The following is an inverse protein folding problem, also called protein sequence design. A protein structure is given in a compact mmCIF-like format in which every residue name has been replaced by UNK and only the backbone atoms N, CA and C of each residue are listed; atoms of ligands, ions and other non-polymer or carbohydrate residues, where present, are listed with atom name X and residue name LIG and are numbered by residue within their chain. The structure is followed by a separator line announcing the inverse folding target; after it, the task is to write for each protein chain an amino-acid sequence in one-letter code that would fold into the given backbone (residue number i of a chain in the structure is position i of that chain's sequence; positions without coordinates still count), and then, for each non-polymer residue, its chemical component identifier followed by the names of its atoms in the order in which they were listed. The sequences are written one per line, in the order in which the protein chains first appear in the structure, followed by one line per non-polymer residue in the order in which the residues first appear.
data_IF_168338881227
#
_entry.id   IF_168338881227
#
_cell.length_a   1.000
_cell.length_b   1.000
_cell.length_c   1.000
_cell.angle_alpha   90.00
_cell.angle_beta   90.00
_cell.angle_gamma   90.00
#
_symmetry.space_group_name_H-M   'P 1'
#
loop_
_entity.id
_entity.type
_entity.pdbx_description
1 polymer ?
#
# COMPACT_ATOMS: atom_id res chain seq x y z
N UNK A 1 1.93 -18.87 -15.18
CA UNK A 1 3.52 -19.36 -13.97
C UNK A 1 3.14 -20.03 -13.62
N UNK A 2 3.07 -19.28 -12.31
CA UNK A 2 2.81 -19.91 -11.00
C UNK A 2 1.80 -21.63 -11.03
N UNK A 3 1.09 -21.94 -11.73
CA UNK A 3 0.36 -23.59 -11.54
C UNK A 3 1.35 -24.01 -12.52
N UNK A 4 1.78 -23.30 -13.39
CA UNK A 4 2.89 -24.61 -14.25
C UNK A 4 4.40 -25.28 -13.42
N UNK A 5 4.58 -24.26 -12.33
CA UNK A 5 5.82 -24.45 -11.62
C UNK A 5 5.52 -25.10 -10.29
N UNK A 6 4.13 -24.26 -9.66
CA UNK A 6 3.93 -25.25 -8.73
C UNK A 6 2.18 -25.49 -8.49
N UNK A 7 1.82 -26.74 -9.11
CA UNK A 7 0.64 -26.96 -9.76
C UNK A 7 -0.66 -26.91 -8.33
N UNK A 8 0.38 -27.65 -6.80
CA UNK A 8 -0.75 -27.22 -5.74
C UNK A 8 -0.93 -26.11 -5.61
N UNK A 9 0.26 -25.00 -5.64
CA UNK A 9 0.12 -23.86 -4.77
C UNK A 9 -1.59 -23.16 -4.74
N UNK A 10 -2.03 -22.82 -3.75
CA UNK A 10 -2.96 -21.90 -3.81
C UNK A 10 -2.61 -20.50 -4.30
N UNK A 11 -3.36 -19.59 -4.83
CA UNK A 11 -3.11 -18.30 -5.27
C UNK A 11 -4.27 -17.38 -4.91
N UNK A 12 -3.84 -16.68 -4.00
CA UNK A 12 -5.19 -15.81 -4.06
C UNK A 12 -4.54 -14.58 -4.53
N UNK A 13 -5.73 -13.92 -5.07
CA UNK A 13 -5.54 -12.53 -5.57
C UNK A 13 -6.06 -11.76 -4.31
N UNK A 14 -5.09 -10.98 -4.23
CA UNK A 14 -5.35 -9.42 -3.29
C UNK A 14 -5.92 -8.18 -4.18
N UNK A 15 -5.17 -7.68 -5.10
CA UNK A 15 -5.97 -6.91 -6.40
C UNK A 15 -4.90 -6.88 -7.71
N UNK A 16 -5.83 -6.65 -8.72
CA UNK A 16 -5.38 -6.21 -9.60
C UNK A 16 -5.19 -4.78 -10.40
N UNK A 17 -6.10 -3.70 -9.19
CA UNK A 17 -7.01 -2.59 -9.16
C UNK A 17 -5.36 -1.34 -9.03
N UNK A 18 -4.34 -1.60 -9.08
CA UNK A 18 -3.48 -0.62 -8.27
C UNK A 18 -3.52 0.13 -9.37
N UNK A 19 -3.57 1.32 -9.79
CA UNK A 19 -2.96 2.53 -10.46
C UNK A 19 -1.51 2.53 -11.40
N UNK A 20 -1.60 2.45 -12.74
CA UNK A 20 -0.03 2.45 -12.75
C UNK A 20 0.93 3.54 -12.68
N UNK A 21 2.52 2.49 -11.86
CA UNK A 21 3.05 3.37 -11.62
C UNK A 21 2.81 4.27 -9.66
N UNK A 22 1.58 4.13 -9.58
CA UNK A 22 1.18 4.05 -7.99
C UNK A 22 1.77 3.12 -7.00
N UNK A 23 3.38 3.16 -6.85
CA UNK A 23 3.98 2.40 -6.14
C UNK A 23 3.52 2.38 -4.42
N UNK A 24 3.37 3.69 -4.00
CA UNK A 24 3.20 3.45 -2.92
C UNK A 24 2.18 3.14 -2.65
N UNK A 25 0.80 3.46 -3.09
CA UNK A 25 -0.93 2.63 -3.09
C UNK A 25 -0.84 0.98 -2.92
N UNK A 26 -0.04 0.52 -4.18
CA UNK A 26 0.81 -0.33 -3.82
C UNK A 26 0.86 -1.15 -2.63
N UNK A 27 1.63 -0.44 -2.29
CA UNK A 27 2.55 -0.75 -0.78
C UNK A 27 1.47 -0.97 0.61
N UNK A 28 0.58 0.31 0.15
CA UNK A 28 -0.18 0.57 1.19
C UNK A 28 -1.71 -0.79 1.22
N UNK A 29 -1.65 -1.27 0.34
CA UNK A 29 -3.17 -2.21 0.48
C UNK A 29 -2.09 -3.45 0.14
N UNK A 30 -1.21 -3.83 -0.37
CA UNK A 30 -0.19 -4.71 0.35
C UNK A 30 0.14 -4.94 2.10
N UNK A 31 0.66 -3.58 3.20
CA UNK A 31 0.78 -3.15 4.22
C UNK A 31 -0.80 -3.59 4.99
N UNK A 32 -1.70 -3.40 4.57
CA UNK A 32 -2.92 -3.10 5.36
C UNK A 32 -3.59 -4.75 4.89
N UNK A 33 -3.45 -5.63 3.81
CA UNK A 33 -4.15 -6.74 3.85
C UNK A 33 -3.42 -7.75 4.08
N UNK A 34 -1.93 -7.89 4.59
CA UNK A 34 -1.28 -9.01 4.80
C UNK A 34 -1.01 -9.09 6.47
N UNK A 35 -1.69 -8.78 7.01
CA UNK A 35 -2.35 -9.42 8.64
C UNK A 35 -3.46 -9.76 8.34
N UNK A 36 -4.03 -10.11 7.57
CA UNK A 36 -5.39 -11.01 7.46
C UNK A 36 -4.96 -12.03 6.21
N UNK A 37 -3.70 -11.88 5.96
CA UNK A 37 -3.02 -13.25 5.25
C UNK A 37 -2.82 -14.47 5.51
N UNK A 38 -2.59 -15.98 5.39
CA UNK A 38 -1.72 -16.63 5.59
C UNK A 38 -0.51 -15.99 5.34
N UNK A 39 0.63 -17.08 6.29
CA UNK A 39 1.82 -16.88 5.81
C UNK A 39 2.41 -17.90 4.88
N UNK A 40 2.75 -17.43 3.97
CA UNK A 40 3.59 -17.83 2.39
C UNK A 40 4.00 -16.55 1.81
N UNK A 41 3.97 -16.85 0.27
CA UNK A 41 4.74 -16.26 -0.29
C UNK A 41 3.85 -15.25 -1.50
N UNK A 42 4.02 -14.07 -1.35
CA UNK A 42 3.69 -12.69 -1.22
C UNK A 42 4.76 -11.97 -2.21
N UNK A 43 3.63 -12.04 -3.49
CA UNK A 43 4.09 -10.90 -4.63
C UNK A 43 3.61 -9.84 -5.34
N UNK A 44 4.25 -8.71 -5.09
CA UNK A 44 3.70 -7.59 -5.36
C UNK A 44 4.34 -6.92 -6.00
N UNK A 45 4.21 -6.13 -7.22
CA UNK A 45 4.53 -5.72 -8.65
C UNK A 45 3.40 -4.56 -8.42
N UNK A 46 3.91 -3.21 -8.84
CA UNK A 46 3.97 -1.76 -9.25
C UNK A 46 5.82 -1.51 -9.69
N UNK A 47 6.06 -1.59 -10.63
CA UNK A 47 7.23 -1.56 -11.06
C UNK A 47 7.38 -0.23 -12.24
N UNK A 48 6.98 1.05 -12.27
CA UNK A 48 7.92 1.77 -13.14
C UNK A 48 9.13 1.51 -13.61
N UNK A 49 10.25 1.19 -12.73
CA UNK A 49 11.41 1.15 -13.34
C UNK A 49 11.85 -0.13 -13.81
N UNK A 50 10.97 -1.31 -14.21
CA UNK A 50 10.91 -2.63 -15.34
C UNK A 50 12.27 -2.27 -16.47
N UNK A 51 13.06 -3.41 -16.44
CA UNK A 51 14.17 -2.91 -17.14
C UNK A 51 15.26 -1.80 -16.95
N UNK A 52 15.33 -1.60 -15.62
CA UNK A 52 16.30 -0.54 -15.34
C UNK A 52 16.97 -0.96 -14.42
N UNK A 53 17.62 0.09 -13.63
CA UNK A 53 18.75 -0.53 -12.84
C UNK A 53 18.27 -1.20 -10.97
N UNK A 54 16.88 -0.90 -10.75
CA UNK A 54 16.24 -1.52 -9.88
C UNK A 54 16.60 -3.30 -10.11
N UNK A 55 16.77 -3.96 -8.56
CA UNK A 55 17.23 -5.10 -8.43
C UNK A 55 15.69 -5.61 -8.36
N UNK A 56 15.40 -6.94 -8.93
CA UNK A 56 14.53 -7.85 -8.59
C UNK A 56 14.72 -8.90 -7.08
N UNK A 57 13.82 -8.64 -6.45
CA UNK A 57 14.19 -9.31 -4.93
C UNK A 57 12.97 -10.14 -4.89
N UNK A 58 13.46 -11.14 -3.08
CA UNK A 58 12.92 -12.03 -2.91
C UNK A 58 13.22 -11.49 -1.60
N UNK A 59 12.59 -11.64 -0.49
CA UNK A 59 12.88 -11.05 0.87
C UNK A 59 12.34 -11.86 1.72
N UNK A 60 12.76 -12.45 2.85
CA UNK A 60 12.63 -13.53 4.26
C UNK A 60 11.97 -12.17 5.38
N UNK A 61 10.64 -11.91 5.61
CA UNK A 61 10.35 -11.21 6.63
C UNK A 61 10.44 -12.33 8.20
N UNK A 62 10.66 -11.23 9.60
CA UNK A 62 10.81 -11.86 10.60
C UNK A 62 9.55 -12.73 10.59
N UNK A 63 8.25 -12.90 10.75
CA UNK A 63 6.90 -13.69 10.96
C UNK A 63 7.27 -14.50 9.78
N UNK A 64 8.23 -15.20 8.78
CA UNK A 64 8.15 -15.99 8.24
C UNK A 64 7.42 -15.96 6.76
N UNK A 65 7.07 -14.94 6.27
CA UNK A 65 6.38 -14.43 5.25
C UNK A 65 7.79 -14.23 4.19
N UNK A 66 7.44 -14.90 2.78
CA UNK A 66 8.06 -14.11 1.87
C UNK A 66 7.46 -13.25 1.23
N UNK A 67 8.58 -12.26 0.25
CA UNK A 67 7.79 -11.55 -0.53
C UNK A 67 8.86 -11.29 -1.80
N UNK A 68 8.12 -11.21 -2.57
CA UNK A 68 8.83 -11.03 -3.98
C UNK A 68 8.43 -9.82 -5.25
N UNK A 69 9.29 -9.18 -5.65
CA UNK A 69 9.14 -7.86 -6.11
C UNK A 69 9.84 -7.37 -6.47
N UNK A 70 9.96 -5.74 -7.18
CA UNK A 70 11.10 -4.85 -7.74
C UNK A 70 11.48 -4.83 -6.14
N UNK A 71 12.85 -3.83 -5.77
CA UNK A 71 13.25 -3.23 -5.34
C UNK A 71 12.64 -1.48 -5.45
N UNK A 72 11.64 -1.22 -5.11
CA UNK A 72 11.59 0.04 -5.39
C UNK A 72 10.89 0.51 -3.87
N UNK A 73 10.80 -0.02 -2.93
CA UNK A 73 9.85 0.31 -1.36
C UNK A 73 8.73 -0.17 -1.38
N UNK A 74 8.20 -0.86 -2.51
CA UNK A 74 6.45 -1.58 -2.46
C UNK A 74 6.63 -2.91 -1.27
N UNK A 75 7.69 -3.49 -1.29
CA UNK A 75 7.87 -4.85 -0.79
C UNK A 75 7.96 -4.64 1.11
N UNK A 76 8.61 -3.43 1.33
CA UNK A 76 9.07 -3.11 2.76
C UNK A 76 8.09 -2.31 3.43
N UNK A 77 7.31 -1.44 2.96
CA UNK A 77 6.07 -0.78 3.68
C UNK A 77 5.60 -1.81 4.36
N UNK A 78 4.82 -3.35 3.77
CA UNK A 78 4.50 -4.18 4.22
C UNK A 78 5.25 -4.80 5.33
N UNK A 79 6.41 -5.21 4.89
CA UNK A 79 7.43 -5.85 5.79
C UNK A 79 7.70 -5.49 7.38
N UNK A 80 7.87 -4.11 6.76
CA UNK A 80 8.50 -3.10 8.53
C UNK A 80 6.99 -3.20 9.48
N UNK A 81 5.88 -3.44 9.23
CA UNK A 81 4.72 -3.45 9.65
C UNK A 81 4.65 -4.83 10.36
N UNK A 82 5.29 -6.09 10.04
CA UNK A 82 5.19 -7.91 10.11
C UNK A 82 6.45 -7.95 10.48
N UNK A 83 7.34 -7.44 11.55
CA UNK A 83 8.32 -7.69 12.09
C UNK A 83 9.82 -7.57 10.69
N UNK A 84 9.54 -6.83 10.08
CA UNK A 84 10.81 -6.31 9.30
C UNK A 84 11.40 -7.02 8.43
N UNK A 85 12.68 -7.05 7.78
CA UNK A 85 13.17 -7.96 6.63
C UNK A 85 14.36 -8.45 7.60
N UNK A 86 14.53 -9.66 7.56
CA UNK A 86 15.38 -10.84 8.14
C UNK A 86 16.43 -10.98 6.92
N UNK A 87 16.18 -11.30 5.88
CA UNK A 87 17.37 -11.82 5.05
C UNK A 87 16.30 -11.33 3.30
N UNK A 88 17.36 -10.78 2.05
CA UNK A 88 16.97 -10.04 1.14
C UNK A 88 18.45 -10.95 -0.06
N UNK A 89 17.25 -11.07 -1.03
CA UNK A 89 18.28 -11.96 -2.04
C UNK A 89 17.77 -11.22 -3.61
N UNK A 90 18.92 -11.06 -4.30
CA UNK A 90 18.49 -10.64 -5.56
C UNK A 90 17.96 -11.83 -6.21
N UNK A 91 17.38 -11.52 -7.72
CA UNK A 91 16.92 -12.82 -7.91
C UNK A 91 17.92 -12.79 -9.54
N UNK A 92 18.93 -13.10 -9.45
CA UNK A 92 19.96 -13.46 -10.40
C UNK A 92 19.79 -14.80 -10.76
N UNK A 93 19.03 -15.96 -10.46
CA UNK A 93 19.75 -17.28 -10.93
C UNK A 93 18.52 -17.21 -12.09
N UNK A 94 18.78 -17.57 -13.28
CA UNK A 94 18.02 -17.72 -14.48
C UNK A 94 17.82 -19.19 -14.37
N UNK A 95 17.78 -20.37 -13.40
CA UNK A 95 17.04 -21.40 -13.59
C UNK A 95 15.69 -21.40 -13.00
N UNK A 96 15.69 -20.68 -12.20
CA UNK A 96 14.06 -19.92 -11.83
C UNK A 96 13.42 -18.88 -12.27
N UNK A 97 14.06 -18.68 -13.65
CA UNK A 97 13.29 -17.42 -14.58
C UNK A 97 12.62 -18.25 -15.63
N UNK A 98 11.46 -17.38 -16.54
CA UNK A 98 11.72 -17.72 -17.90
C UNK A 98 12.69 -17.15 -18.89
N UNK A 99 12.84 -18.21 -19.46
CA UNK A 99 13.81 -18.08 -20.26
C UNK A 99 13.09 -18.03 -22.08
N UNK A 100 13.59 -17.04 -22.58
CA UNK A 100 14.33 -15.86 -22.69
C UNK A 100 13.58 -14.71 -21.81
N UNK A 101 14.20 -13.56 -20.88
CA UNK A 101 13.67 -12.61 -19.73
C UNK A 101 12.76 -11.86 -20.79
N UNK A 102 12.25 -10.89 -20.72
CA UNK A 102 11.46 -10.12 -21.42
C UNK A 102 11.71 -8.50 -20.49
N UNK A 103 12.44 -7.61 -21.36
CA UNK A 103 13.19 -6.82 -20.49
C UNK A 103 11.60 -5.56 -20.18
N UNK A 104 10.24 -6.10 -20.00
CA UNK A 104 9.11 -4.82 -19.59
C UNK A 104 8.04 -6.15 -18.93
N UNK A 105 8.41 -7.33 -18.88
CA UNK A 105 7.49 -8.24 -18.10
C UNK A 105 7.98 -8.90 -17.13
N UNK A 106 8.60 -8.48 -16.07
CA UNK A 106 9.37 -9.41 -15.20
C UNK A 106 8.13 -10.20 -14.36
N UNK A 107 7.42 -9.62 -13.99
CA UNK A 107 6.07 -9.96 -13.55
C UNK A 107 5.58 -11.84 -13.80
N UNK A 108 5.82 -11.58 -15.35
CA UNK A 108 5.85 -13.06 -15.65
C UNK A 108 6.60 -13.75 -15.63
N UNK A 109 8.53 -12.95 -15.61
CA UNK A 109 9.55 -14.05 -16.29
C UNK A 109 10.52 -14.04 -15.41
N UNK A 110 10.31 -13.37 -14.26
CA UNK A 110 10.98 -12.82 -12.63
C UNK A 110 10.59 -13.97 -11.74
N UNK A 111 9.32 -12.04 -11.13
CA UNK A 111 8.97 -12.88 -10.06
C UNK A 111 8.20 -14.05 -10.19
N UNK A 112 7.00 -14.21 -11.00
CA UNK A 112 5.84 -15.08 -10.60
C UNK A 112 6.47 -16.69 -10.67
N UNK A 113 8.07 -16.91 -11.55
CA UNK A 113 8.58 -17.86 -11.34
C UNK A 113 8.95 -18.14 -10.22
N UNK A 114 10.18 -16.86 -9.74
CA UNK A 114 10.97 -17.32 -8.63
C UNK A 114 9.78 -17.69 -7.29
N UNK A 115 8.73 -16.83 -7.29
CA UNK A 115 7.65 -16.99 -6.05
C UNK A 115 6.93 -18.44 -6.05
N UNK A 116 7.21 -19.06 -7.25
CA UNK A 116 6.18 -20.49 -7.48
C UNK A 116 7.61 -21.41 -7.21
N UNK A 117 8.85 -21.16 -7.18
CA UNK A 117 9.64 -22.25 -7.02
C UNK A 117 10.18 -22.44 -5.36
N UNK A 118 9.64 -20.77 -5.09
CA UNK A 118 9.79 -20.31 -3.46
C UNK A 118 8.53 -21.85 -2.54
N UNK A 119 7.26 -21.35 -3.65
CA UNK A 119 6.27 -21.89 -3.21
C UNK A 119 5.90 -23.70 -3.22
N UNK A 120 7.11 -23.94 -3.84
CA UNK A 120 7.32 -25.35 -4.40
C UNK A 120 8.61 -25.98 -3.04
N UNK A 121 9.05 -25.16 -2.16
CA UNK A 121 9.78 -25.25 -1.22
C UNK A 121 11.76 -25.16 -1.57
N UNK A 122 11.74 -24.39 -2.78
CA UNK A 122 13.16 -23.98 -3.20
C UNK A 122 13.07 -22.97 -2.13
N UNK A 123 14.84 -23.25 -1.35
CA UNK A 123 15.39 -22.32 -0.81
C UNK A 123 15.78 -20.66 -1.71
N UNK A 124 15.30 -19.85 -0.46
CA UNK A 124 15.49 -18.65 -0.89
C UNK A 124 16.86 -18.39 -1.17
N UNK A 125 18.07 -18.63 -0.92
CA UNK A 125 19.38 -18.69 -0.87
C UNK A 125 19.97 -18.53 -2.06
N UNK A 126 18.76 -19.80 -3.27
CA UNK A 126 18.98 -20.62 -4.26
C UNK A 126 18.81 -19.69 -5.30
N UNK A 127 18.02 -18.56 -5.19
CA UNK A 127 17.24 -17.22 -6.38
C UNK A 127 18.24 -16.67 -6.80
N UNK A 128 19.79 -16.53 -6.13
CA UNK A 128 20.88 -15.33 -6.16
C UNK A 128 21.70 -15.01 -4.69
N UNK A 129 22.28 -14.17 -5.35
CA UNK A 129 23.27 -13.45 -4.25
C UNK A 129 22.50 -13.03 -2.86
N UNK A 130 23.24 -12.77 -2.10
CA UNK A 130 22.45 -11.98 -1.06
C UNK A 130 22.72 -10.77 -1.04
N UNK A 131 21.84 -9.93 0.10
CA UNK A 131 21.95 -8.42 -0.24
C UNK A 131 21.31 -7.90 1.60
N UNK A 132 22.36 -7.38 1.80
CA UNK A 132 22.26 -6.20 2.81
C UNK A 132 20.72 -5.56 3.11
N UNK A 133 19.87 -5.80 3.68
CA UNK A 133 18.27 -5.35 3.84
C UNK A 133 18.71 -3.72 4.59
N UNK A 134 19.51 -3.11 5.19
CA UNK A 134 20.10 -1.69 4.96
C UNK A 134 20.24 -0.88 4.05
N UNK A 135 20.48 -1.42 2.50
CA UNK A 135 21.06 -0.81 1.43
C UNK A 135 19.57 -0.84 0.76
N UNK A 136 18.10 -1.85 0.50
CA UNK A 136 17.24 -1.56 -0.09
C UNK A 136 16.54 -0.41 -0.06
N UNK A 137 15.74 0.13 -1.52
CA UNK A 137 15.15 1.04 -1.21
C UNK A 137 13.60 1.22 -0.63
N UNK A 138 13.68 2.30 -0.05
CA UNK A 138 12.76 2.03 0.83
C UNK A 138 11.70 3.69 0.27
N UNK A 139 10.72 3.46 0.38
CA UNK A 139 9.36 4.73 0.03
C UNK A 139 9.24 5.93 1.59
N UNK A 140 9.22 6.85 1.10
CA UNK A 140 8.63 7.85 2.24
C UNK A 140 7.19 7.62 2.36
N UNK A 141 6.60 7.28 3.61
CA UNK A 141 5.33 8.06 3.48
C UNK A 141 4.75 9.29 4.55
N UNK A 142 4.30 9.85 3.46
CA UNK A 142 4.47 11.41 3.97
C UNK A 142 3.58 11.05 5.77
N UNK A 143 3.97 12.06 6.86
CA UNK A 143 3.82 11.71 8.03
C UNK A 143 2.92 13.32 7.97
N UNK A 144 1.62 13.22 8.94
CA UNK A 144 0.72 14.25 9.17
C UNK A 144 1.82 15.44 9.91
N UNK A 145 1.05 16.38 9.63
CA UNK A 145 1.66 17.77 10.75
C UNK A 145 0.61 18.18 11.69
N UNK A 146 0.94 18.04 12.76
CA UNK A 146 -0.11 17.98 13.83
C UNK A 146 -0.13 19.31 14.50
N UNK A 147 -0.93 20.46 14.55
CA UNK A 147 -0.79 21.83 14.90
C UNK A 147 -1.50 22.05 15.93
N UNK A 148 -1.71 23.00 16.92
CA UNK A 148 -2.56 23.27 18.02
C UNK A 148 -4.21 23.02 18.16
N UNK A 149 -4.55 23.26 16.46
CA UNK A 149 -6.10 23.57 16.00
C UNK A 149 -6.17 23.32 14.76
N UNK A 150 -5.20 22.39 13.46
CA UNK A 150 -5.31 22.19 12.88
C UNK A 150 -4.66 21.29 12.41
N UNK A 151 -4.58 20.48 11.32
CA UNK A 151 -3.69 19.09 10.96
C UNK A 151 -3.56 19.73 9.31
N UNK A 152 -2.15 19.18 8.62
CA UNK A 152 -2.23 18.80 7.64
C UNK A 152 -1.79 17.38 7.20
N UNK A 153 -2.51 17.11 6.72
CA UNK A 153 -2.85 15.71 5.83
C UNK A 153 -2.34 15.40 4.49
N UNK A 154 -2.16 14.31 4.29
CA UNK A 154 -1.79 13.96 2.45
C UNK A 154 -2.74 12.91 2.35
N UNK A 155 -3.25 12.67 0.90
CA UNK A 155 -4.13 11.57 0.66
C UNK A 155 -3.24 10.69 0.10
N UNK A 156 -3.22 9.77 0.77
CA UNK A 156 -2.40 8.59 0.34
C UNK A 156 -2.47 7.53 -0.49
N UNK A 157 -4.45 7.26 -0.61
CA UNK A 157 -5.11 6.29 -1.79
C UNK A 157 -6.58 7.02 -1.52
N UNK A 158 -6.60 6.78 -3.13
CA UNK A 158 -8.22 6.90 -3.44
C UNK A 158 -8.69 5.32 -4.13
N UNK A 159 -9.42 5.47 -2.97
CA UNK A 159 -10.80 4.13 -3.53
C UNK A 159 -11.66 3.72 -4.65
N UNK A 160 -11.90 2.72 -4.80
CA UNK A 160 -13.11 2.89 -6.36
C UNK A 160 -14.42 3.50 -5.62
N UNK A 161 -14.58 3.62 -4.51
CA UNK A 161 -15.74 4.55 -4.62
C UNK A 161 -15.30 5.98 -4.69
N UNK A 162 -13.86 6.64 -4.40
CA UNK A 162 -13.79 8.07 -4.43
C UNK A 162 -13.38 8.08 -3.08
N UNK A 163 -13.36 7.62 -1.93
CA UNK A 163 -13.22 7.47 -0.62
C UNK A 163 -11.69 8.07 -0.85
N UNK A 164 -10.97 8.81 -0.11
CA UNK A 164 -9.86 9.42 0.29
C UNK A 164 -9.38 9.25 1.28
N UNK A 165 -8.16 8.15 1.33
CA UNK A 165 -7.52 7.50 2.97
C UNK A 165 -6.61 8.23 2.99
N UNK A 166 -6.62 9.21 4.34
CA UNK A 166 -5.41 10.21 4.59
C UNK A 166 -4.64 9.64 5.87
N UNK A 167 -3.03 10.02 5.39
CA UNK A 167 -2.08 9.13 6.70
C UNK A 167 -2.38 9.77 7.78
N UNK A 168 -3.49 9.61 8.96
CA UNK A 168 -3.69 9.94 9.56
C UNK A 168 -4.59 9.01 10.47
N UNK A 169 -4.51 8.92 11.68
CA UNK A 169 -5.38 8.08 12.63
C UNK A 169 -6.62 8.93 13.55
N UNK A 170 -6.97 8.31 14.05
CA UNK A 170 -8.14 8.61 15.07
C UNK A 170 -7.37 9.87 16.22
N UNK A 171 -6.35 9.06 16.63
CA UNK A 171 -5.69 9.93 17.66
C UNK A 171 -5.08 11.28 17.60
N UNK A 172 -4.55 11.26 15.91
CA UNK A 172 -3.73 12.31 15.64
C UNK A 172 -5.03 14.02 15.68
N UNK A 173 -6.88 13.23 14.93
CA UNK A 173 -7.78 14.01 15.31
C UNK A 173 -7.87 14.68 16.68
N UNK A 174 -7.87 13.57 17.63
CA UNK A 174 -8.15 13.97 19.22
C UNK A 174 -7.37 15.10 19.72
N UNK A 175 -6.03 15.21 19.08
CA UNK A 175 -5.12 16.01 19.82
C UNK A 175 -5.73 17.54 18.91
N UNK A 176 -6.80 17.70 18.02
CA UNK A 176 -7.21 19.21 17.08
C UNK A 176 -8.49 19.21 18.39
N UNK A 177 -9.09 18.63 18.82
CA UNK A 177 -10.45 17.98 19.34
C UNK A 177 -11.77 17.97 18.42
N UNK A 178 -10.74 16.87 17.05
CA UNK A 178 -11.82 16.34 16.28
C UNK A 178 -12.24 15.29 16.96
N UNK A 179 -13.30 15.09 17.46
CA UNK A 179 -13.98 13.56 17.95
C UNK A 179 -15.33 13.03 17.04
N UNK A 180 -15.84 12.01 17.21
CA UNK A 180 -17.15 11.51 16.32
C UNK A 180 -18.11 12.95 17.01
N UNK A 181 -19.30 13.49 15.79
CA UNK A 181 -20.15 14.38 15.90
C UNK A 181 -19.15 15.72 15.95
N UNK A 182 -18.08 16.22 15.70
CA UNK A 182 -17.61 17.46 15.21
C UNK A 182 -18.16 17.75 13.99
N UNK A 183 -18.46 19.08 13.99
CA UNK A 183 -18.40 19.53 12.66
C UNK A 183 -16.39 20.08 11.87
N UNK A 184 -16.76 19.34 11.10
CA UNK A 184 -14.78 19.88 10.91
C UNK A 184 -14.61 20.45 9.33
N UNK A 185 -13.75 21.37 9.56
CA UNK A 185 -13.59 22.47 8.47
C UNK A 185 -12.80 21.64 7.20
N UNK A 186 -13.03 21.54 6.15
CA UNK A 186 -11.79 20.58 5.34
C UNK A 186 -11.74 21.52 4.41
N UNK A 187 -10.19 21.81 3.90
CA UNK A 187 -9.21 22.79 2.95
C UNK A 187 -8.78 21.60 2.51
N UNK A 188 -9.85 21.81 0.70
CA UNK A 188 -8.62 21.23 0.17
C UNK A 188 -8.19 22.06 -1.38
N UNK A 189 -6.99 22.08 -1.54
CA UNK A 189 -6.89 22.90 -2.95
C UNK A 189 -7.31 24.68 -3.17
N UNK A 190 -7.47 25.00 -1.76
CA UNK A 190 -8.21 25.88 -1.28
C UNK A 190 -9.36 26.73 -1.57
N UNK A 191 -9.88 25.38 -1.82
CA UNK A 191 -11.74 25.45 -1.79
C UNK A 191 -11.99 24.88 -0.06
N UNK A 192 -12.91 25.30 0.81
CA UNK A 192 -13.37 25.05 1.85
C UNK A 192 -14.70 24.36 2.34
N UNK A 193 -14.51 23.60 2.83
CA UNK A 193 -15.82 22.55 2.63
C UNK A 193 -16.17 21.99 4.08
N UNK A 194 -17.18 21.32 4.60
CA UNK A 194 -17.42 21.35 5.66
C UNK A 194 -17.86 19.83 6.19
N UNK A 195 -17.14 18.56 6.52
CA UNK A 195 -17.51 17.42 7.38
C UNK A 195 -17.93 17.28 8.28
N UNK A 196 -18.77 16.64 8.50
CA UNK A 196 -19.01 15.69 9.90
C UNK A 196 -18.26 14.70 10.18
N UNK A 197 -17.11 14.73 11.51
CA UNK A 197 -16.64 13.21 12.06
C UNK A 197 -17.68 12.28 12.64
N UNK A 198 -17.72 11.40 11.75
CA UNK A 198 -18.79 10.07 12.37
C UNK A 198 -17.99 9.06 12.68
N UNK A 199 -18.35 7.77 13.39
CA UNK A 199 -17.95 6.43 12.83
C UNK A 199 -18.23 5.64 11.82
N UNK A 200 -19.45 5.85 10.95
CA UNK A 200 -20.28 5.10 10.08
C UNK A 200 -20.73 6.13 9.15
N UNK A 201 -20.71 5.84 7.86
CA UNK A 201 -21.76 6.59 6.68
C UNK A 201 -23.36 6.32 7.25
N UNK A 202 -23.89 5.58 8.08
CA UNK A 202 -25.53 5.32 8.59
C UNK A 202 -25.58 7.36 9.46
N UNK A 203 -24.60 7.24 10.08
CA UNK A 203 -24.23 8.63 10.94
C UNK A 203 -24.55 10.14 10.00
N UNK A 204 -24.26 10.14 8.62
CA UNK A 204 -24.66 11.02 8.05
C UNK A 204 -25.62 10.99 7.02
N UNK A 205 -26.36 12.24 6.22
CA UNK A 205 -27.36 12.02 5.12
C UNK A 205 -26.52 11.23 4.27
N UNK A 206 -27.07 11.26 3.45
CA UNK A 206 -26.71 11.37 1.88
C UNK A 206 -26.73 12.20 0.90
N UNK A 207 -25.36 12.47 0.34
CA UNK A 207 -24.63 13.33 -0.05
C UNK A 207 -23.94 14.34 0.99
N UNK A 208 -24.06 14.40 2.06
CA UNK A 208 -22.95 14.56 3.59
C UNK A 208 -21.70 14.39 3.05
N UNK A 209 -20.54 15.05 3.60
CA UNK A 209 -19.16 14.51 3.35
C UNK A 209 -18.66 14.35 4.94
N UNK A 210 -18.57 13.24 5.00
CA UNK A 210 -18.11 12.56 6.16
C UNK A 210 -16.57 12.32 6.02
N UNK A 211 -16.31 12.31 7.65
CA UNK A 211 -14.57 12.11 8.50
C UNK A 211 -14.92 11.03 9.05
N UNK A 212 -14.13 9.55 8.79
CA UNK A 212 -14.16 8.21 9.68
C UNK A 212 -12.98 7.79 9.49
N UNK A 213 -12.76 6.77 10.17
CA UNK A 213 -11.76 5.76 10.56
C UNK A 213 -12.44 4.52 9.54
N UNK A 214 -11.25 4.27 8.53
CA UNK A 214 -12.02 3.16 7.63
C UNK A 214 -11.29 1.64 8.21
N UNK A 215 -11.44 0.75 7.77
CA UNK A 215 -11.36 -0.66 7.92
C UNK A 215 -9.79 -0.80 8.44
N UNK A 216 -9.18 0.01 7.80
CA UNK A 216 -7.17 -0.60 8.18
C UNK A 216 -6.40 0.95 9.44
N UNK A 217 -7.66 1.54 9.77
CA UNK A 217 -7.61 2.47 11.05
C UNK A 217 -6.96 3.80 10.49
N UNK A 218 -7.25 4.26 9.51
CA UNK A 218 -6.63 5.04 9.18
C UNK A 218 -7.90 6.49 8.69
N UNK A 219 -7.72 7.51 8.48
CA UNK A 219 -8.95 8.46 8.48
C UNK A 219 -9.02 8.78 7.07
N UNK A 220 -10.15 8.59 6.45
CA UNK A 220 -10.80 8.70 5.39
C UNK A 220 -11.99 9.67 5.68
N UNK A 221 -11.91 10.42 3.92
CA UNK A 221 -12.69 11.77 3.96
C UNK A 221 -13.45 10.91 2.32
N UNK A 222 -14.98 10.96 2.74
CA UNK A 222 -16.12 10.38 1.51
C UNK A 222 -17.20 10.99 2.06
N UNK A 223 -17.99 11.10 0.88
CA UNK A 223 -19.51 11.45 0.53
C UNK A 223 -20.26 9.88 0.85
N UNK A 224 -21.48 10.49 1.72
CA UNK A 224 -22.18 9.19 2.03
C UNK A 224 -22.98 9.46 0.83
N UNK A 225 -22.93 7.87 0.11
CA UNK A 225 -23.42 7.71 -1.30
C UNK A 225 -23.00 8.86 -2.34
N UNK A 226 -22.26 9.48 -2.33
CA UNK A 226 -21.01 9.84 -3.34
C UNK A 226 -19.55 9.76 -3.41
N UNK A 227 -18.81 10.82 -4.31
CA UNK A 227 -17.63 10.30 -4.55
C UNK A 227 -16.95 11.63 -4.54
N UNK A 228 -15.99 11.41 -2.99
CA UNK A 228 -15.42 13.04 -2.56
C UNK A 228 -14.33 12.94 -3.47
N UNK A 229 -13.28 12.17 -3.83
CA UNK A 229 -12.08 12.48 -5.12
C UNK A 229 -12.46 13.13 -6.29
N UNK A 230 -13.98 13.02 -6.90
CA UNK A 230 -14.17 13.85 -7.79
C UNK A 230 -14.98 15.22 -7.54
N UNK A 231 -15.75 15.20 -6.30
CA UNK A 231 -16.08 16.39 -5.69
C UNK A 231 -15.00 17.64 -5.34
N UNK A 232 -13.86 17.23 -5.11
CA UNK A 232 -12.90 17.62 -4.55
C UNK A 232 -11.50 17.63 -5.58
N UNK A 233 -11.73 17.11 -6.50
CA UNK A 233 -10.84 17.15 -7.38
C UNK A 233 -9.59 16.45 -7.05
N UNK A 234 -9.53 15.91 -5.88
CA UNK A 234 -8.48 15.28 -5.20
C UNK A 234 -7.98 14.37 -5.82
N UNK A 235 -6.53 14.09 -5.78
CA UNK A 235 -5.63 13.10 -6.19
C UNK A 235 -4.26 12.28 -4.95
N UNK A 236 -3.84 11.22 -5.01
CA UNK A 236 -3.25 10.88 -4.38
C UNK A 236 -1.83 12.10 -4.14
N UNK A 237 -1.47 11.97 -3.24
CA UNK A 237 -0.06 13.53 -2.68
C UNK A 237 -1.02 14.69 -2.85
N UNK A 238 -2.08 15.05 -2.53
CA UNK A 238 -2.91 16.19 -2.21
C UNK A 238 -2.88 16.53 -0.69
N UNK A 239 -2.47 18.08 -0.21
CA UNK A 239 -2.74 18.41 0.71
C UNK A 239 -4.54 18.69 1.08
N UNK A 240 -4.54 18.00 2.71
CA UNK A 240 -5.77 18.14 2.90
C UNK A 240 -5.56 18.72 4.57
N UNK A 241 -6.20 19.97 4.56
CA UNK A 241 -6.40 20.26 6.08
C UNK A 241 -7.62 20.17 6.62
N UNK A 242 -7.06 20.22 7.62
CA UNK A 242 -8.55 19.79 9.10
C UNK A 242 -8.86 20.30 10.18
N UNK A 243 -9.22 21.18 10.53
CA UNK A 243 -9.84 21.83 11.91
C UNK A 243 -11.11 21.68 12.11
N UNK A 244 -11.38 21.36 13.64
CA UNK A 244 -12.48 21.96 14.01
C UNK A 244 -13.46 23.24 13.69
N UNK A 245 -14.57 23.09 13.44
CA UNK A 245 -15.22 24.56 12.80
C UNK A 245 -15.84 25.12 14.05
#
# INVERSE_FOLDING_TARGET
MIKRIAPDAEVIDITHGIPPQHVLQGALVLANTLPYMPVGVHVAVVDPGVGGDRKPLALRGGDGRLYVGPDNGLLLVAADRLDGVEQAIELANEEFMLTPVSRTFHGRDVFSPAAAHLAAGVALEQLGPELDPAGLTRLEVPEPQIGRARIRATALYVDRFGNIQLNLTSADLEQVGIVPDTKVEVEVRFERYFAVAARTFADVRPGDIVLYEDAYRNIALAINQGNAAHMFSARVGEEVRLSAA
#
